data_IF_339988063398
#
_entry.id   IF_339988063398
#
_cell.length_a   1.000
_cell.length_b   1.000
_cell.length_c   1.000
_cell.angle_alpha   90.00
_cell.angle_beta   90.00
_cell.angle_gamma   90.00
#
_symmetry.space_group_name_H-M   'P 1'
#
loop_
_entity.id
_entity.type
_entity.pdbx_description
1 polymer ?
#
# COMPACT_ATOMS: atom_id res chain seq x y z
N UNK A 1 9.80 -4.47 22.90
CA UNK A 1 9.12 -3.78 22.72
C UNK A 1 9.08 -3.60 20.97
N UNK A 2 8.06 -3.45 20.26
CA UNK A 2 8.32 -3.52 18.95
C UNK A 2 8.07 -1.53 18.46
N UNK A 3 8.17 -0.82 17.73
CA UNK A 3 8.30 0.10 17.50
C UNK A 3 7.59 0.67 16.03
N UNK A 4 7.86 -0.55 15.31
CA UNK A 4 7.38 -0.52 14.22
C UNK A 4 7.67 -1.83 13.23
N UNK A 5 6.83 -1.86 12.14
CA UNK A 5 7.12 -2.80 10.98
C UNK A 5 6.73 -2.20 9.74
N UNK A 6 8.06 -2.67 8.86
CA UNK A 6 7.93 -2.68 7.30
C UNK A 6 7.24 -3.69 6.98
N UNK A 7 6.11 -4.25 5.98
CA UNK A 7 5.69 -4.98 5.22
C UNK A 7 5.41 -4.92 4.14
N UNK A 8 5.58 -5.92 3.40
CA UNK A 8 4.96 -6.01 1.52
C UNK A 8 4.09 -7.06 1.64
N UNK A 9 2.70 -6.71 0.86
CA UNK A 9 1.90 -7.76 0.69
C UNK A 9 1.99 -7.63 -0.73
N UNK A 10 1.97 -9.15 -0.82
CA UNK A 10 2.11 -10.05 -2.29
C UNK A 10 0.30 -10.05 -2.82
N UNK A 11 0.05 -9.66 -3.51
CA UNK A 11 -1.48 -9.80 -4.18
C UNK A 11 -1.47 -10.71 -5.75
N UNK A 12 -1.95 -11.40 -5.48
CA UNK A 12 -2.66 -12.12 -7.56
C UNK A 12 -3.28 -10.97 -8.13
N UNK A 13 -3.73 -9.53 -7.48
CA UNK A 13 -4.14 -8.88 -8.71
C UNK A 13 -3.84 -7.35 -7.81
N UNK A 14 -3.31 -7.28 -7.96
CA UNK A 14 -2.18 -5.64 -7.53
C UNK A 14 -2.63 -4.50 -7.92
N UNK A 15 -3.34 -4.75 -8.88
CA UNK A 15 -3.86 -3.36 -9.31
C UNK A 15 -5.28 -3.14 -8.29
N UNK A 16 -6.57 -4.16 -7.94
CA UNK A 16 -7.54 -3.88 -7.48
C UNK A 16 -6.89 -3.77 -6.29
N UNK A 17 -5.94 -4.70 -5.49
CA UNK A 17 -5.77 -3.74 -4.20
C UNK A 17 -5.60 -2.47 -3.95
N UNK A 18 -4.36 -2.26 -5.24
CA UNK A 18 -3.82 -0.94 -4.69
C UNK A 18 -5.21 0.12 -5.02
N UNK A 19 -6.39 0.04 -5.67
CA UNK A 19 -7.50 0.75 -5.70
C UNK A 19 -8.28 0.69 -4.31
N UNK A 20 -8.49 -0.05 -4.01
CA UNK A 20 -9.03 -0.32 -2.73
C UNK A 20 -8.38 0.50 -1.57
N UNK A 21 -6.94 0.30 -1.42
CA UNK A 21 -6.54 0.81 -0.81
C UNK A 21 -6.39 2.61 -0.44
N UNK A 22 -6.50 2.82 -1.51
CA UNK A 22 -6.28 4.81 -2.01
C UNK A 22 -7.75 4.66 -2.15
N UNK A 23 -8.70 4.02 -2.73
CA UNK A 23 -9.82 4.74 -2.89
C UNK A 23 -11.25 4.34 -2.24
N UNK A 24 -10.91 3.33 -1.44
CA UNK A 24 -11.88 2.55 -0.45
C UNK A 24 -11.50 3.48 0.80
N UNK A 25 -10.29 2.70 1.20
CA UNK A 25 -9.83 3.19 2.84
C UNK A 25 -8.80 4.26 2.94
N UNK A 26 -8.45 5.65 1.66
CA UNK A 26 -8.54 6.68 1.68
C UNK A 26 -6.59 6.58 2.41
N UNK A 27 -6.23 5.57 2.16
CA UNK A 27 -4.99 5.65 2.77
C UNK A 27 -3.61 6.75 2.08
N UNK A 28 -3.01 7.56 2.82
CA UNK A 28 -2.25 8.23 2.53
C UNK A 28 -0.91 7.40 1.76
N UNK A 29 -0.72 7.82 0.27
CA UNK A 29 0.49 6.65 -0.21
C UNK A 29 0.87 7.84 -1.21
N UNK A 30 2.48 7.25 -1.90
CA UNK A 30 3.44 7.59 -2.33
C UNK A 30 3.61 6.46 -3.64
N UNK A 31 3.85 7.18 -4.69
CA UNK A 31 3.53 6.01 -5.80
C UNK A 31 5.14 6.30 -6.22
N UNK A 32 6.11 4.83 -5.85
CA UNK A 32 7.58 4.89 -6.01
C UNK A 32 7.89 4.57 -7.45
N UNK A 33 6.91 4.16 -8.41
CA UNK A 33 7.35 3.98 -9.51
C UNK A 33 6.10 2.91 -10.03
N UNK A 34 5.94 2.61 -11.22
CA UNK A 34 5.18 1.67 -12.11
C UNK A 34 4.11 0.89 -10.77
N UNK A 35 3.46 1.59 -10.30
CA UNK A 35 2.49 1.24 -9.58
C UNK A 35 2.58 1.00 -8.37
N UNK A 36 3.83 1.38 -7.45
CA UNK A 36 4.27 0.56 -6.33
C UNK A 36 3.95 1.82 -5.26
N UNK A 37 2.84 1.41 -4.66
CA UNK A 37 1.99 2.15 -3.38
C UNK A 37 3.13 1.87 -2.09
N UNK A 38 3.89 3.16 -1.73
CA UNK A 38 4.25 2.57 -0.11
C UNK A 38 2.95 3.63 0.38
N UNK A 39 2.61 3.32 1.62
CA UNK A 39 1.22 3.61 2.81
C UNK A 39 2.03 4.30 3.64
N UNK A 40 1.92 5.45 4.21
CA UNK A 40 2.38 5.71 5.55
C UNK A 40 1.05 5.34 6.63
N UNK A 41 1.30 4.88 7.34
CA UNK A 41 0.59 4.00 8.57
C UNK A 41 1.20 4.11 9.92
#
# INVERSE_FOLDING_TARGET
>A
MISGAHVIIYSKDADADRAFFRDVLQFPAVDAGRGWLIFAL
#
